data_IF_421225747535
#
_entry.id   IF_421225747535
#
_cell.length_a   1.000
_cell.length_b   1.000
_cell.length_c   1.000
_cell.angle_alpha   90.00
_cell.angle_beta   90.00
_cell.angle_gamma   90.00
#
_symmetry.space_group_name_H-M   'P 1'
#
loop_
_entity.id
_entity.type
_entity.pdbx_description
1 polymer ?
#
# COMPACT_ATOMS: atom_id res chain seq x y z
N UNK A 1 -25.39 -18.31 13.38
CA UNK A 1 -24.99 -16.77 14.55
C UNK A 1 -25.52 -17.49 15.96
N UNK A 2 -24.43 -17.93 16.86
CA UNK A 2 -24.66 -18.55 18.27
C UNK A 2 -25.09 -17.08 18.91
N UNK A 3 -26.45 -17.05 19.91
CA UNK A 3 -26.95 -16.15 20.49
C UNK A 3 -26.07 -15.34 21.41
N UNK A 4 -24.91 -15.66 21.36
CA UNK A 4 -23.99 -15.35 22.37
C UNK A 4 -23.45 -13.74 22.41
N UNK A 5 -23.15 -12.94 23.02
CA UNK A 5 -22.68 -11.50 23.41
C UNK A 5 -21.29 -11.51 22.79
N UNK A 6 -21.21 -10.93 21.28
CA UNK A 6 -19.99 -10.54 21.53
C UNK A 6 -19.15 -9.36 21.75
N UNK A 7 -17.76 -9.74 22.50
CA UNK A 7 -16.83 -8.57 23.11
C UNK A 7 -15.86 -7.53 21.79
N UNK A 8 -16.45 -6.62 21.37
CA UNK A 8 -16.55 -5.55 20.27
C UNK A 8 -15.31 -4.69 20.69
N UNK A 9 -15.38 -4.05 21.64
CA UNK A 9 -15.18 -2.66 22.78
C UNK A 9 -14.85 -2.53 23.71
N UNK A 10 -14.91 -3.79 24.90
CA UNK A 10 -14.46 -4.11 26.35
C UNK A 10 -13.20 -4.45 26.88
N UNK A 11 -12.75 -4.02 26.95
CA UNK A 11 -11.03 -4.48 27.73
C UNK A 11 -11.64 -5.44 28.97
N UNK A 12 -11.41 -6.75 28.39
CA UNK A 12 -11.84 -8.08 29.48
C UNK A 12 -10.72 -7.64 30.71
N UNK A 13 -9.17 -7.19 30.71
CA UNK A 13 -8.17 -7.49 31.66
C UNK A 13 -8.78 -6.15 32.25
N UNK A 14 -8.89 -4.99 31.61
CA UNK A 14 -9.05 -3.87 33.09
C UNK A 14 -9.94 -2.83 32.70
N UNK A 15 -11.40 -3.80 32.49
CA UNK A 15 -12.81 -4.18 32.85
C UNK A 15 -13.36 -2.21 32.39
N UNK A 16 -12.57 -1.88 31.64
CA UNK A 16 -13.19 -0.52 30.33
C UNK A 16 -13.48 -0.85 29.16
N UNK A 17 -13.70 0.41 28.72
CA UNK A 17 -13.86 0.42 27.04
C UNK A 17 -12.36 0.24 26.46
N UNK A 18 -12.39 -0.46 25.39
CA UNK A 18 -11.08 -0.40 25.02
C UNK A 18 -11.36 -0.17 23.63
N UNK A 19 -9.67 -0.29 22.52
CA UNK A 19 -10.03 -0.29 20.74
C UNK A 19 -10.87 -1.14 20.70
N UNK A 20 -11.83 -0.31 19.65
CA UNK A 20 -12.05 -1.49 18.62
C UNK A 20 -10.96 -2.34 17.86
N UNK A 21 -11.12 -4.23 17.76
CA UNK A 21 -10.55 -4.68 17.31
C UNK A 21 -8.76 -4.42 17.58
N UNK A 22 -8.41 -4.22 18.98
CA UNK A 22 -7.11 -4.22 19.65
C UNK A 22 -6.51 -5.66 19.67
N UNK A 23 -7.31 -6.34 20.15
CA UNK A 23 -6.53 -7.56 19.86
C UNK A 23 -6.02 -8.01 18.71
N UNK A 24 -7.03 -7.71 17.65
CA UNK A 24 -6.65 -8.36 15.98
C UNK A 24 -5.29 -7.19 15.50
N UNK A 25 -4.98 -5.91 15.94
CA UNK A 25 -4.07 -5.26 15.46
C UNK A 25 -3.21 -5.38 16.37
N UNK A 26 -2.95 -5.71 17.65
CA UNK A 26 -1.81 -7.04 18.16
C UNK A 26 -1.04 -7.96 17.50
N UNK A 27 -1.65 -8.40 17.16
CA UNK A 27 -2.11 -10.07 16.21
C UNK A 27 -0.99 -9.72 14.44
N UNK A 28 -1.92 -8.48 14.12
CA UNK A 28 -1.40 -8.41 12.67
C UNK A 28 -0.25 -7.31 13.11
N UNK A 29 0.09 -6.72 14.20
CA UNK A 29 1.28 -6.12 14.24
C UNK A 29 2.56 -6.85 14.33
N UNK A 30 2.08 -8.13 15.18
CA UNK A 30 2.98 -9.27 14.92
C UNK A 30 3.66 -10.33 14.13
N UNK A 31 2.54 -10.53 13.31
CA UNK A 31 2.38 -11.47 12.20
C UNK A 31 3.00 -10.33 11.19
N UNK A 32 2.94 -9.22 10.73
CA UNK A 32 3.38 -8.47 10.00
C UNK A 32 4.80 -7.43 10.44
N UNK A 33 5.65 -7.92 11.93
CA UNK A 33 6.19 -7.46 11.88
C UNK A 33 6.36 -5.52 11.73
N UNK A 34 5.38 -5.35 11.77
CA UNK A 34 4.31 -3.79 11.69
C UNK A 34 4.65 -2.75 13.05
N UNK A 35 5.06 -1.48 12.46
CA UNK A 35 4.59 -0.35 13.88
C UNK A 35 3.25 -0.50 14.29
N UNK A 36 2.49 -0.56 13.33
CA UNK A 36 1.03 -0.24 13.63
C UNK A 36 0.46 -0.52 12.16
N UNK A 37 -1.60 -1.02 12.66
CA UNK A 37 -1.88 -1.53 11.56
C UNK A 37 -3.91 -0.90 11.99
N UNK A 38 -4.06 -0.46 10.75
CA UNK A 38 -5.62 -0.04 10.35
C UNK A 38 -6.44 -1.05 9.52
N UNK A 39 -7.65 -1.19 10.13
CA UNK A 39 -8.85 -2.25 9.61
C UNK A 39 -9.18 -1.47 8.68
N UNK A 40 -9.33 -1.41 6.95
CA UNK A 40 -10.80 -0.64 6.42
C UNK A 40 -11.33 -1.76 5.37
N UNK A 41 -12.67 -1.45 5.16
CA UNK A 41 -13.27 -2.29 4.10
C UNK A 41 -12.83 -3.26 3.13
N UNK A 42 -11.98 -1.99 2.63
CA UNK A 42 -11.48 -2.90 0.81
C UNK A 42 -9.91 -2.22 0.59
N UNK A 43 -9.36 -2.46 -0.42
CA UNK A 43 -8.40 -1.49 -1.07
C UNK A 43 -8.37 -0.31 -1.25
N UNK A 44 -9.33 0.12 -1.66
CA UNK A 44 -9.82 1.00 -2.56
C UNK A 44 -9.86 2.20 -1.43
N UNK A 45 -10.22 2.15 -0.16
CA UNK A 45 -10.63 2.86 0.71
C UNK A 45 -9.32 2.60 1.48
N UNK A 46 -8.50 1.98 1.21
CA UNK A 46 -7.23 1.78 2.24
C UNK A 46 -6.02 2.91 1.63
N UNK A 47 -6.21 2.61 0.21
CA UNK A 47 -5.42 3.48 -0.70
C UNK A 47 -5.73 5.00 -0.47
N UNK A 48 -7.61 5.23 -0.70
CA UNK A 48 -7.57 6.88 -0.63
C UNK A 48 -7.63 7.30 0.76
N UNK A 49 -7.81 6.76 1.99
CA UNK A 49 -7.13 7.21 3.42
C UNK A 49 -5.84 7.62 3.64
N UNK A 50 -4.72 6.41 2.67
CA UNK A 50 -3.59 6.42 3.39
C UNK A 50 -3.39 7.73 1.91
N UNK A 51 -3.16 7.75 1.04
CA UNK A 51 -3.11 8.97 -0.29
C UNK A 51 -3.43 10.76 0.69
N UNK A 52 -4.61 11.05 1.10
CA UNK A 52 -5.67 11.46 1.40
C UNK A 52 -4.53 12.10 2.93
N UNK A 53 -4.39 11.21 3.71
CA UNK A 53 -3.22 11.61 5.45
C UNK A 53 -2.22 12.30 4.62
N UNK A 54 -1.34 11.47 3.68
CA UNK A 54 -0.18 11.70 3.50
C UNK A 54 0.08 13.12 2.95
N UNK A 55 -0.88 13.63 1.62
CA UNK A 55 -1.41 15.18 1.63
C UNK A 55 -1.41 15.72 2.63
N UNK A 56 -2.37 15.78 3.63
CA UNK A 56 -2.94 16.86 4.61
C UNK A 56 -1.83 16.84 5.84
N UNK A 57 -1.43 15.56 6.10
CA UNK A 57 -0.25 15.47 7.83
C UNK A 57 0.82 15.89 6.83
N UNK A 58 1.71 15.55 5.74
CA UNK A 58 2.84 15.34 5.45
C UNK A 58 3.35 16.51 4.07
N UNK A 59 2.09 17.10 3.58
CA UNK A 59 2.62 18.06 2.87
C UNK A 59 2.74 17.41 1.27
N UNK A 60 2.65 15.98 1.02
CA UNK A 60 2.63 15.29 -0.23
C UNK A 60 1.98 15.79 -1.05
N UNK A 61 2.38 16.28 -2.48
CA UNK A 61 1.83 16.88 -3.34
C UNK A 61 1.67 16.37 -4.75
N UNK A 62 2.69 15.19 -4.87
CA UNK A 62 2.33 14.27 -5.64
C UNK A 62 2.67 12.63 -5.78
N UNK A 63 2.41 12.09 -6.55
CA UNK A 63 2.62 10.67 -6.41
C UNK A 63 3.06 10.09 -7.75
N UNK A 64 4.42 9.59 -7.64
CA UNK A 64 5.11 8.98 -8.97
C UNK A 64 4.84 7.64 -8.76
N UNK A 65 4.38 7.03 -9.60
CA UNK A 65 4.21 6.03 -10.55
C UNK A 65 4.48 5.22 -11.75
N UNK A 66 4.85 3.83 -11.90
CA UNK A 66 5.52 3.42 -13.03
C UNK A 66 3.99 3.23 -13.72
N UNK A 67 3.97 3.50 -15.03
CA UNK A 67 3.14 3.20 -16.12
C UNK A 67 2.73 1.97 -16.20
N UNK A 68 3.25 1.19 -16.05
CA UNK A 68 3.31 -0.54 -15.99
C UNK A 68 2.34 -1.01 -14.69
N UNK A 69 2.23 -0.16 -13.96
CA UNK A 69 1.98 -0.07 -12.30
C UNK A 69 0.10 0.27 -12.53
N UNK A 70 -0.42 1.74 -13.26
CA UNK A 70 -1.50 1.99 -13.66
C UNK A 70 -2.32 0.87 -13.82
N UNK A 71 -3.54 0.73 -12.52
CA UNK A 71 -4.05 -0.78 -12.67
C UNK A 71 -5.83 -0.28 -13.29
N UNK A 72 -6.10 -0.93 -13.45
CA UNK A 72 -8.25 -1.28 -13.39
C UNK A 72 -8.25 -2.36 -12.80
N UNK A 73 -9.00 -2.27 -11.34
CA UNK A 73 -9.76 -3.38 -10.81
C UNK A 73 -11.53 -3.55 -10.82
N UNK A 74 -11.47 -4.69 -10.68
CA UNK A 74 -13.03 -4.85 -10.71
C UNK A 74 -13.81 -3.59 -10.11
N UNK A 75 -15.17 -3.67 -11.02
CA UNK A 75 -15.81 -2.48 -10.71
C UNK A 75 -15.19 -1.20 -11.22
N UNK A 76 -14.75 -1.11 -12.26
CA UNK A 76 -14.65 0.06 -12.99
C UNK A 76 -13.22 1.25 -12.19
N UNK A 77 -12.85 0.57 -10.88
CA UNK A 77 -11.93 1.28 -9.80
C UNK A 77 -10.38 1.03 -10.98
N UNK A 78 -10.35 2.70 -11.07
CA UNK A 78 -9.47 3.21 -11.70
C UNK A 78 -8.45 3.80 -10.61
N UNK A 79 -7.01 3.11 -10.84
CA UNK A 79 -6.26 3.79 -9.85
C UNK A 79 -6.14 5.42 -9.97
N UNK A 80 -5.93 5.62 -10.75
CA UNK A 80 -5.49 7.55 -11.18
C UNK A 80 -6.85 8.32 -11.07
N UNK A 81 -8.40 7.73 -11.10
CA UNK A 81 -9.30 8.26 -10.63
C UNK A 81 -9.21 8.56 -8.96
N UNK A 82 -8.83 7.43 -8.45
CA UNK A 82 -8.54 7.74 -6.59
C UNK A 82 -7.68 8.46 -6.25
N UNK A 83 -6.19 8.16 -7.29
CA UNK A 83 -5.06 9.28 -6.74
C UNK A 83 -6.03 11.27 -7.46
N UNK A 84 -6.47 11.03 -8.22
CA UNK A 84 -6.84 12.80 -9.00
C UNK A 84 -8.13 13.06 -7.29
N UNK A 85 -8.76 12.36 -6.83
CA UNK A 85 -9.91 12.67 -5.80
C UNK A 85 -9.13 12.63 -4.72
N UNK A 86 -7.89 12.10 -4.53
CA UNK A 86 -7.27 12.85 -3.07
C UNK A 86 -6.68 14.25 -3.30
N UNK A 87 -6.82 14.69 -4.64
CA UNK A 87 -6.33 16.15 -4.71
C UNK A 87 -4.69 15.87 -5.17
N UNK A 88 -3.91 14.82 -4.92
CA UNK A 88 -2.62 14.47 -5.52
C UNK A 88 -2.33 14.78 -7.31
N UNK A 89 -0.72 15.27 -7.69
CA UNK A 89 -0.69 15.23 -8.95
C UNK A 89 0.00 13.86 -9.08
N UNK A 90 -0.65 13.16 -10.30
CA UNK A 90 0.26 11.94 -10.34
C UNK A 90 1.27 12.39 -11.73
N UNK A 91 2.46 11.69 -11.25
CA UNK A 91 3.65 11.75 -11.99
C UNK A 91 3.26 9.83 -12.72
N UNK A 92 3.37 9.96 -14.25
CA UNK A 92 4.02 9.09 -14.48
C UNK A 92 5.11 8.35 -15.03
N UNK A 93 5.78 7.58 -14.83
CA UNK A 93 7.34 7.35 -14.99
C UNK A 93 7.43 6.22 -16.21
N UNK A 94 8.13 5.93 -17.13
CA UNK A 94 8.66 5.08 -17.44
C UNK A 94 7.75 5.16 -18.87
N UNK A 95 7.81 3.51 -18.90
CA UNK A 95 6.78 2.62 -20.39
C UNK A 95 6.23 2.17 -19.99
N UNK A 96 4.93 1.26 -20.06
CA UNK A 96 3.71 0.48 -20.04
C UNK A 96 4.93 -1.36 -19.61
N UNK A 97 6.02 -1.40 -20.49
CA UNK A 97 6.46 -2.60 -20.15
C UNK A 97 7.87 -2.63 -19.73
N UNK A 98 8.73 -1.05 -19.20
CA UNK A 98 9.45 -0.45 -18.54
C UNK A 98 9.50 0.81 -17.65
N UNK A 99 10.23 0.39 -16.74
CA UNK A 99 10.73 1.41 -15.98
C UNK A 99 11.73 1.44 -15.37
N UNK A 100 12.73 1.90 -15.15
CA UNK A 100 13.87 1.71 -14.72
C UNK A 100 14.18 2.81 -13.07
N UNK A 101 14.89 2.31 -12.41
CA UNK A 101 15.20 3.16 -11.23
C UNK A 101 15.53 4.47 -11.55
N UNK A 102 16.41 4.70 -12.63
CA UNK A 102 16.75 6.35 -13.17
C UNK A 102 15.48 7.01 -12.92
N UNK A 103 14.43 6.46 -13.88
CA UNK A 103 13.29 7.32 -14.27
C UNK A 103 12.71 7.73 -13.03
N UNK A 104 12.54 6.76 -11.74
CA UNK A 104 11.73 7.02 -10.33
C UNK A 104 13.07 8.47 -9.43
N UNK A 105 14.17 8.54 -9.97
CA UNK A 105 15.24 9.25 -9.66
C UNK A 105 14.84 10.50 -10.08
N UNK A 106 14.61 10.53 -11.68
CA UNK A 106 14.89 11.60 -11.97
C UNK A 106 13.24 12.43 -11.80
N UNK A 107 12.26 11.78 -11.43
CA UNK A 107 11.14 12.55 -10.75
C UNK A 107 11.19 12.63 -9.35
N UNK A 108 11.60 12.25 -8.88
CA UNK A 108 11.85 12.80 -7.27
C UNK A 108 12.74 14.06 -6.96
N UNK A 109 13.84 13.84 -8.41
CA UNK A 109 15.08 15.44 -8.56
C UNK A 109 13.74 16.66 -8.76
N UNK A 110 12.77 16.20 -9.47
CA UNK A 110 12.52 17.38 -10.58
C UNK A 110 10.90 17.75 -9.49
N UNK A 111 10.56 16.49 -8.49
CA UNK A 111 9.17 17.00 -7.96
C UNK A 111 9.37 16.99 -5.80
N UNK A 112 9.40 18.31 -5.78
CA UNK A 112 9.84 17.85 -4.51
C UNK A 112 8.19 17.59 -3.74
N UNK A 113 8.43 16.67 -2.40
CA UNK A 113 7.27 16.63 -1.33
C UNK A 113 6.54 15.31 -2.50
N UNK A 114 7.14 14.65 -2.46
CA UNK A 114 6.34 13.42 -3.57
C UNK A 114 6.53 12.20 -3.09
N UNK A 115 5.94 11.31 -3.19
CA UNK A 115 5.64 9.92 -2.53
C UNK A 115 5.91 8.91 -3.78
N UNK A 116 6.90 7.87 -3.66
CA UNK A 116 7.11 6.64 -4.69
C UNK A 116 5.58 5.59 -4.84
N UNK A 117 5.44 5.29 -5.77
CA UNK A 117 3.88 4.35 -5.42
C UNK A 117 3.94 3.32 -5.95
N UNK A 118 4.13 1.60 -5.17
CA UNK A 118 4.81 0.98 -6.09
C UNK A 118 3.58 -0.33 -6.02
N UNK A 119 3.10 -0.62 -6.95
CA UNK A 119 1.49 -1.16 -7.29
C UNK A 119 1.63 -2.93 -7.61
N UNK A 120 1.07 -3.52 -6.90
CA UNK A 120 1.59 -4.85 -7.18
C UNK A 120 0.39 -5.34 -8.43
N UNK A 121 1.18 -6.06 -9.59
CA UNK A 121 -0.47 -6.44 -10.69
C UNK A 121 -0.63 -7.67 -10.37
N UNK A 122 -1.89 -7.51 -9.71
CA UNK A 122 -2.77 -8.33 -9.10
C UNK A 122 -3.44 -9.40 -10.02
N UNK A 123 -4.00 -8.87 -11.25
CA UNK A 123 -4.98 -9.24 -12.20
C UNK A 123 -4.77 -9.38 -13.39
N UNK A 124 -3.41 -8.86 -14.00
CA UNK A 124 -2.99 -9.00 -15.75
C UNK A 124 -1.14 -9.02 -14.87
N UNK A 125 -0.32 -9.82 -16.05
CA UNK A 125 0.80 -10.02 -15.97
C UNK A 125 1.12 -9.10 -17.58
N UNK A 126 2.36 -8.40 -18.08
CA UNK A 126 3.10 -7.81 -18.77
C UNK A 126 4.07 -8.69 -18.91
N UNK A 127 4.53 -9.55 -20.31
CA UNK A 127 5.16 -10.49 -20.58
C UNK A 127 6.11 -9.74 -22.23
N UNK A 128 7.68 -10.51 -21.94
CA UNK A 128 8.59 -10.38 -23.03
C UNK A 128 9.38 -9.21 -22.77
N UNK A 129 9.49 -7.92 -23.32
CA UNK A 129 10.91 -7.12 -23.51
C UNK A 129 10.30 -6.58 -22.08
N UNK A 130 10.32 -6.75 -20.97
CA UNK A 130 10.26 -6.00 -19.70
C UNK A 130 11.19 -5.69 -18.91
N UNK A 131 10.90 -4.73 -17.97
CA UNK A 131 11.93 -4.48 -16.67
C UNK A 131 11.23 -3.86 -15.49
N UNK A 132 10.99 -3.98 -14.41
CA UNK A 132 10.78 -3.42 -13.37
C UNK A 132 11.81 -3.15 -12.73
N UNK A 133 11.32 -2.58 -11.20
CA UNK A 133 12.38 -2.28 -10.08
C UNK A 133 11.73 -3.01 -8.76
N UNK A 134 12.53 -3.42 -8.34
CA UNK A 134 12.40 -3.96 -7.03
C UNK A 134 12.49 -3.02 -5.95
N UNK A 135 11.11 -3.61 -4.98
CA UNK A 135 10.78 -2.69 -4.03
C UNK A 135 12.34 -2.65 -2.70
N UNK A 136 13.07 -2.99 -2.73
CA UNK A 136 14.15 -2.53 -2.00
C UNK A 136 15.30 -1.77 -2.74
N UNK A 137 15.31 -1.89 -3.71
CA UNK A 137 15.94 -0.87 -4.73
C UNK A 137 15.25 0.43 -4.80
N UNK A 138 13.59 0.52 -4.61
CA UNK A 138 12.96 1.92 -4.52
C UNK A 138 12.77 2.77 -3.09
N UNK A 139 12.88 1.49 -1.93
CA UNK A 139 13.19 1.51 -0.56
C UNK A 139 14.44 2.59 -0.58
N UNK A 140 15.87 1.85 -0.88
CA UNK A 140 16.89 2.44 -0.87
C UNK A 140 16.77 3.85 -1.60
N UNK A 141 16.26 3.69 -2.50
CA UNK A 141 16.34 5.42 -2.83
C UNK A 141 15.38 6.51 -2.60
N UNK A 142 13.94 5.86 -2.33
CA UNK A 142 13.35 6.91 -1.09
C UNK A 142 14.07 7.48 0.16
N UNK A 143 14.88 6.59 0.57
CA UNK A 143 15.47 6.89 1.73
C UNK A 143 16.38 7.53 1.20
N UNK A 144 17.54 7.58 0.12
CA UNK A 144 18.06 8.67 0.08
C UNK A 144 18.05 10.39 -0.17
N UNK A 145 16.43 10.48 -0.73
CA UNK A 145 15.97 11.21 -1.60
C UNK A 145 14.89 12.06 -0.33
N UNK A 146 14.94 11.55 0.98
CA UNK A 146 14.18 11.57 2.16
C UNK A 146 12.49 11.56 1.68
N UNK A 147 11.98 10.97 0.82
CA UNK A 147 10.94 10.37 0.21
C UNK A 147 10.22 9.47 0.61
N UNK A 148 8.78 9.72 1.24
CA UNK A 148 8.21 8.23 1.18
C UNK A 148 8.21 7.19 0.18
N UNK A 149 7.60 5.89 0.22
CA UNK A 149 7.27 4.89 -0.74
C UNK A 149 6.03 4.28 -0.26
N UNK A 150 5.05 4.45 -0.50
CA UNK A 150 3.78 3.64 -0.18
C UNK A 150 3.78 2.53 -1.67
N UNK A 151 3.68 1.17 -0.48
CA UNK A 151 3.58 -0.32 -1.47
C UNK A 151 2.30 -0.75 -1.22
N UNK A 152 1.32 -1.02 -2.44
CA UNK A 152 0.01 -1.60 -2.54
C UNK A 152 0.45 -2.60 -3.14
N UNK A 153 0.12 -4.09 -2.27
CA UNK A 153 0.67 -5.39 -2.21
C UNK A 153 -0.63 -5.94 -3.04
N UNK A 154 -1.96 -5.31 -3.25
CA UNK A 154 -3.11 -5.94 -3.68
C UNK A 154 -3.66 -7.52 -2.89
N UNK A 155 -3.24 -8.15 -4.08
CA UNK A 155 -3.95 -9.38 -3.63
C UNK A 155 -2.76 -10.53 -2.94
N UNK A 156 -1.40 -10.01 -3.05
CA UNK A 156 -0.02 -10.61 -3.17
C UNK A 156 -0.37 -11.62 -1.81
N UNK A 157 0.20 -12.73 -1.61
CA UNK A 157 0.18 -13.29 -0.03
C UNK A 157 1.33 -12.44 0.77
N UNK A 158 1.17 -12.14 1.96
CA UNK A 158 2.05 -11.64 2.92
C UNK A 158 2.81 -12.28 3.64
N UNK A 159 2.23 -13.58 3.77
CA UNK A 159 2.79 -15.01 4.61
C UNK A 159 3.36 -15.98 3.71
N UNK A 160 4.64 -16.18 4.40
CA UNK A 160 5.28 -16.78 3.78
C UNK A 160 4.61 -18.58 2.71
N UNK A 161 4.88 -19.21 1.89
CA UNK A 161 4.34 -20.07 1.65
C UNK A 161 4.60 -21.38 2.32
N UNK A 162 5.89 -21.23 3.04
CA UNK A 162 6.92 -22.58 4.01
C UNK A 162 5.84 -22.70 5.30
N UNK A 163 5.56 -21.03 5.66
CA UNK A 163 4.67 -21.33 6.62
C UNK A 163 2.91 -22.09 7.19
N UNK A 164 2.62 -21.46 5.62
CA UNK A 164 1.24 -21.95 5.30
C UNK A 164 1.43 -23.90 5.05
N UNK A 165 2.37 -24.13 4.27
CA UNK A 165 2.62 -25.74 4.20
C UNK A 165 3.24 -26.22 5.83
N UNK A 166 3.59 -25.67 6.50
CA UNK A 166 3.88 -25.97 7.88
C UNK A 166 2.77 -26.42 9.16
N UNK A 167 1.59 -25.55 8.86
CA UNK A 167 0.60 -25.46 9.59
C UNK A 167 -0.32 -25.87 8.53
N UNK A 168 -0.25 -26.80 7.40
CA UNK A 168 -1.20 -27.77 6.78
C UNK A 168 -2.76 -26.81 6.60
N UNK A 169 -2.34 -25.30 6.28
CA UNK A 169 -3.17 -24.42 6.11
C UNK A 169 -3.32 -23.87 4.12
#
# INVERSE_FOLDING_TARGET
>A
YSGESTNIEFDLFNQKRGIRNEFLIEFMNLLLNSQDVCFVNNNASSLFITLKTLKDEFEINSVIISRGEIIEIGGSYRLPEIIQETGLNMIEIGTTNKTRLKDYQKALEKNEKSLILKVHRSNYSIEGFTEDVDIKELRSLANKNDALLLHDIGSRLVISRKFLEKENI
#
